data_IF_001278089229
#
_entry.id   IF_001278089229
#
_cell.length_a   1.000
_cell.length_b   1.000
_cell.length_c   1.000
_cell.angle_alpha   90.00
_cell.angle_beta   90.00
_cell.angle_gamma   90.00
#
_symmetry.space_group_name_H-M   'P 1'
#
loop_
_entity.id
_entity.type
_entity.pdbx_description
1 polymer ?
#
# COMPACT_ATOMS: atom_id res chain seq x y z
N UNK A 1 0.84 20.21 12.30
CA UNK A 1 1.51 19.31 11.18
C UNK A 1 2.62 18.28 11.08
N UNK A 2 2.36 17.47 11.20
CA UNK A 2 3.19 15.83 11.53
C UNK A 2 4.85 16.38 11.26
N UNK A 3 5.56 15.36 11.94
CA UNK A 3 7.29 15.27 11.74
C UNK A 3 7.19 14.21 10.44
N UNK A 4 8.24 14.43 10.12
CA UNK A 4 8.87 13.06 9.24
C UNK A 4 8.58 11.47 10.24
N UNK A 5 9.18 12.20 11.45
CA UNK A 5 9.56 10.92 12.32
C UNK A 5 8.05 10.52 13.03
N UNK A 6 7.33 11.21 13.15
CA UNK A 6 5.88 11.02 13.89
C UNK A 6 4.76 10.01 12.54
N UNK A 7 5.06 10.71 11.05
CA UNK A 7 4.72 10.23 9.73
C UNK A 7 4.65 8.21 10.05
N UNK A 8 7.05 8.29 10.37
CA UNK A 8 7.19 6.85 9.34
C UNK A 8 6.89 6.44 11.07
N UNK A 9 6.93 6.34 12.25
CA UNK A 9 6.17 6.23 13.46
C UNK A 9 4.70 5.14 13.07
N UNK A 10 3.88 6.42 12.79
CA UNK A 10 2.51 5.75 12.25
C UNK A 10 2.51 4.63 11.30
N UNK A 11 3.08 4.92 10.24
CA UNK A 11 3.07 3.85 9.16
C UNK A 11 3.50 2.57 9.33
N UNK A 12 4.64 2.71 10.16
CA UNK A 12 5.17 1.59 11.06
C UNK A 12 4.26 0.58 11.67
N UNK A 13 3.40 1.39 12.15
CA UNK A 13 2.04 1.10 13.86
C UNK A 13 1.34 0.62 12.60
N UNK A 14 0.82 1.23 11.40
CA UNK A 14 -0.16 0.36 10.55
C UNK A 14 0.31 -0.85 9.62
N UNK A 15 1.42 -0.46 9.65
CA UNK A 15 1.97 -2.08 8.55
C UNK A 15 2.36 -3.11 9.58
N UNK A 16 2.65 -3.24 10.95
CA UNK A 16 2.42 -4.28 11.81
C UNK A 16 0.34 -4.60 12.31
N UNK A 17 0.14 -3.87 12.37
CA UNK A 17 -1.05 -3.99 13.14
C UNK A 17 -1.96 -3.98 11.99
N UNK A 18 -2.10 -3.18 10.97
CA UNK A 18 -3.53 -3.42 9.86
C UNK A 18 -2.74 -4.35 8.47
N UNK A 19 -1.70 -4.60 8.28
CA UNK A 19 -1.52 -4.90 6.65
C UNK A 19 -0.54 -6.18 7.10
N UNK A 20 0.27 -6.68 8.12
CA UNK A 20 0.80 -7.97 8.07
C UNK A 20 0.37 -8.94 8.67
N UNK A 21 -1.10 -9.02 9.35
CA UNK A 21 -2.01 -9.59 9.61
C UNK A 21 -2.81 -10.28 8.28
N UNK A 22 -3.26 -9.18 7.56
CA UNK A 22 -3.57 -9.65 6.14
C UNK A 22 -2.78 -10.03 4.96
N UNK A 23 -1.59 -9.91 5.29
CA UNK A 23 -0.78 -10.46 4.37
C UNK A 23 -0.03 -12.02 4.91
N UNK A 24 -0.27 -12.12 6.28
CA UNK A 24 0.00 -13.54 6.62
C UNK A 24 -1.20 -14.61 5.99
N UNK A 25 -2.06 -14.37 6.45
CA UNK A 25 -3.08 -15.09 5.35
C UNK A 25 -3.04 -15.18 3.71
N UNK A 26 -2.64 -13.88 3.13
CA UNK A 26 -2.62 -13.65 1.64
C UNK A 26 -1.33 -14.46 1.66
N UNK A 27 -0.20 -14.57 2.29
CA UNK A 27 0.51 -15.42 1.63
C UNK A 27 0.41 -17.01 1.54
N UNK A 28 -0.48 -17.25 2.60
CA UNK A 28 -0.64 -18.84 3.18
C UNK A 28 -1.61 -19.23 1.97
N UNK A 29 -2.73 -18.28 1.23
CA UNK A 29 -3.27 -18.80 0.21
C UNK A 29 -2.38 -18.69 -1.19
N UNK A 30 -1.00 -18.51 -0.86
CA UNK A 30 -0.40 -18.08 -2.19
C UNK A 30 0.10 -16.76 -3.13
N UNK A 31 -0.90 -15.49 -2.07
CA UNK A 31 -0.01 -14.43 -2.79
C UNK A 31 1.04 -13.65 -2.22
N UNK A 32 1.81 -12.67 -2.44
CA UNK A 32 2.73 -12.08 -2.19
C UNK A 32 2.70 -11.03 -1.20
N UNK A 33 3.87 -10.47 -1.05
CA UNK A 33 3.79 -10.21 0.74
C UNK A 33 3.89 -8.79 0.47
N UNK A 34 3.41 -8.05 -0.43
CA UNK A 34 3.10 -6.80 -0.80
C UNK A 34 1.67 -6.40 -0.09
N UNK A 35 1.73 -4.78 0.35
CA UNK A 35 0.70 -4.22 1.06
C UNK A 35 0.71 -3.53 1.05
N UNK A 36 -0.49 -2.15 1.23
CA UNK A 36 -0.88 -1.00 0.66
C UNK A 36 -1.69 -0.80 2.10
N UNK A 37 -1.86 1.06 2.34
CA UNK A 37 -3.13 1.42 2.82
C UNK A 37 -2.89 2.65 2.83
N UNK A 38 -4.02 3.41 2.80
CA UNK A 38 -4.78 4.83 2.94
C UNK A 38 -4.84 5.30 4.26
N UNK A 39 -4.23 6.74 4.26
CA UNK A 39 -4.51 7.43 5.69
C UNK A 39 -4.52 8.66 5.39
N UNK A 40 -5.47 9.36 6.36
CA UNK A 40 -5.93 10.83 6.24
C UNK A 40 -4.35 11.46 6.69
N UNK A 41 -4.23 12.63 5.62
CA UNK A 41 -3.48 13.48 5.90
C UNK A 41 -3.89 14.38 7.09
N UNK A 42 -4.66 14.65 8.29
CA UNK A 42 -5.17 15.48 9.16
C UNK A 42 -4.71 14.72 10.45
N UNK A 43 -4.83 13.77 10.44
CA UNK A 43 -5.39 12.80 11.76
C UNK A 43 -3.61 11.59 11.66
N UNK A 44 -3.58 11.01 10.57
CA UNK A 44 -2.58 9.93 10.38
C UNK A 44 -3.78 8.72 10.78
N UNK A 45 -5.36 9.11 10.63
CA UNK A 45 -6.34 8.01 11.18
C UNK A 45 -6.09 6.72 10.24
N UNK A 46 -6.46 5.42 10.04
CA UNK A 46 -6.18 4.55 8.31
C UNK A 46 -7.38 4.95 8.20
N UNK A 47 -7.66 4.85 6.29
CA UNK A 47 -9.03 4.48 6.04
C UNK A 47 -9.07 2.82 5.75
N UNK A 48 -8.03 2.64 4.87
CA UNK A 48 -8.04 1.12 4.33
C UNK A 48 -6.50 0.47 4.39
N UNK A 49 -6.32 -0.58 4.51
CA UNK A 49 -5.48 -1.57 4.14
C UNK A 49 -5.83 -2.72 3.95
N UNK A 50 -5.11 -3.11 2.70
CA UNK A 50 -4.55 -3.73 1.97
C UNK A 50 -3.90 -4.38 1.39
N UNK A 51 -3.52 -6.13 1.05
CA UNK A 51 -2.46 -6.99 0.68
C UNK A 51 -3.11 -7.30 -1.01
N UNK A 52 -1.19 -7.94 -0.98
CA UNK A 52 -1.63 -8.38 -2.79
C UNK A 52 -2.52 -9.85 -2.57
N UNK A 53 -3.34 -9.44 -3.74
CA UNK A 53 -4.22 -10.38 -4.02
C UNK A 53 -3.96 -11.65 -5.38
N UNK A 54 -2.93 -11.53 -6.15
CA UNK A 54 -2.95 -11.47 -7.67
C UNK A 54 -3.23 -13.33 -7.69
N UNK A 55 -3.40 -14.14 -6.84
CA UNK A 55 -4.14 -14.90 -6.94
C UNK A 55 -6.12 -15.52 -7.34
N UNK A 56 -6.31 -13.87 -6.95
CA UNK A 56 -7.35 -13.81 -7.68
C UNK A 56 -7.04 -13.15 -8.83
N UNK A 57 -6.90 -12.17 -8.91
CA UNK A 57 -6.85 -11.15 -10.44
C UNK A 57 -5.02 -11.13 -10.53
N UNK A 58 -4.02 -11.18 -11.75
CA UNK A 58 -2.66 -10.76 -11.67
C UNK A 58 -2.39 -9.36 -11.54
N UNK A 59 -3.25 -8.32 -11.59
CA UNK A 59 -3.26 -7.11 -11.80
C UNK A 59 -3.48 -6.21 -10.10
N UNK A 60 -4.29 -7.53 -8.98
CA UNK A 60 -4.04 -7.05 -7.73
C UNK A 60 -2.78 -7.01 -7.03
N UNK A 61 -1.80 -6.39 -7.16
CA UNK A 61 -0.55 -5.92 -6.55
C UNK A 61 -1.28 -4.96 -4.88
N UNK A 62 -0.14 -5.14 -4.31
CA UNK A 62 -0.88 -4.57 -2.71
C UNK A 62 -1.32 -2.75 -2.53
N UNK A 63 -1.10 -2.42 -3.58
CA UNK A 63 -1.65 -1.12 -3.95
C UNK A 63 -3.17 -0.70 -4.63
N UNK A 64 -2.76 -1.74 -6.12
CA UNK A 64 -4.00 -1.89 -6.80
C UNK A 64 -5.23 -2.31 -5.77
N UNK A 65 -5.25 -3.08 -4.88
CA UNK A 65 -5.97 -4.02 -4.34
C UNK A 65 -6.36 -3.32 -2.75
N UNK A 66 -5.32 -2.30 -2.47
CA UNK A 66 -6.04 -1.29 -0.92
C UNK A 66 -7.01 -0.33 -2.01
N UNK A 67 -6.79 -0.05 -3.04
CA UNK A 67 -7.57 0.92 -4.03
C UNK A 67 -8.90 0.24 -4.10
N UNK A 68 -9.07 -0.70 -4.55
CA UNK A 68 -10.23 -1.10 -5.06
C UNK A 68 -11.02 -1.81 -3.85
N UNK A 69 -10.56 -2.12 -2.78
CA UNK A 69 -11.03 -1.66 -1.17
C UNK A 69 -11.86 -0.96 -1.15
N UNK A 70 -11.16 0.67 -0.99
CA UNK A 70 -11.74 1.87 -0.78
C UNK A 70 -12.71 1.60 -1.74
N UNK A 71 -13.03 1.69 -3.12
CA UNK A 71 -14.02 1.72 -4.07
C UNK A 71 -14.95 0.64 -3.53
N UNK A 72 -14.59 -0.09 -2.92
CA UNK A 72 -16.19 -0.74 -2.04
C UNK A 72 -16.95 -0.08 -1.29
N UNK A 73 -15.88 0.71 -0.17
CA UNK A 73 -16.69 1.70 0.76
C UNK A 73 -17.83 2.46 -0.17
N UNK A 74 -18.89 3.13 0.75
CA UNK A 74 -19.26 4.06 0.44
C UNK A 74 -18.96 5.25 -0.36
N UNK A 75 -19.71 5.81 -0.86
CA UNK A 75 -19.03 6.78 -1.75
C UNK A 75 -18.78 8.07 -0.81
N UNK A 76 -19.82 8.17 0.09
CA UNK A 76 -19.59 9.36 0.79
C UNK A 76 -18.85 9.42 2.18
N UNK A 77 -18.03 7.86 2.12
CA UNK A 77 -17.43 7.76 3.18
C UNK A 77 -15.91 7.42 3.29
N UNK A 78 -15.85 7.68 1.48
CA UNK A 78 -14.64 8.00 0.90
C UNK A 78 -13.85 9.50 0.68
N UNK A 79 -12.46 9.62 1.70
CA UNK A 79 -11.98 10.68 1.59
C UNK A 79 -11.48 11.43 0.02
N UNK A 80 -11.37 12.34 0.05
CA UNK A 80 -10.97 12.77 -1.39
C UNK A 80 -9.43 12.58 -1.35
N UNK A 81 -8.51 11.99 -2.30
CA UNK A 81 -7.23 11.19 -2.66
C UNK A 81 -6.24 12.49 -2.34
N UNK A 82 -6.62 14.13 -2.65
CA UNK A 82 -5.94 14.94 -1.95
C UNK A 82 -5.41 15.51 -0.33
N UNK A 83 -6.56 14.21 0.53
CA UNK A 83 -6.21 14.72 1.61
C UNK A 83 -5.74 13.45 2.21
N UNK A 84 -5.50 12.20 1.99
CA UNK A 84 -4.98 11.29 1.62
C UNK A 84 -3.04 11.17 1.95
N UNK A 85 -2.97 10.11 2.28
CA UNK A 85 -1.01 9.83 2.59
C UNK A 85 -1.62 8.51 1.86
N UNK A 86 -0.88 8.12 0.89
CA UNK A 86 -0.85 6.45 0.50
C UNK A 86 0.47 5.88 0.85
N UNK A 87 0.29 4.46 1.27
CA UNK A 87 1.45 3.91 1.78
C UNK A 87 1.58 2.76 1.45
N UNK A 88 2.71 2.17 0.98
CA UNK A 88 3.25 1.11 0.20
C UNK A 88 4.14 0.34 0.90
N UNK A 89 3.89 -0.87 1.26
CA UNK A 89 5.25 -1.56 2.64
C UNK A 89 6.50 -1.87 1.70
N UNK A 90 6.44 -1.77 0.07
CA UNK A 90 7.46 -1.89 -0.97
C UNK A 90 7.34 -0.86 -1.87
N UNK A 91 8.25 -0.52 -2.46
CA UNK A 91 8.17 0.47 -3.53
C UNK A 91 7.24 0.03 -4.91
N UNK A 92 6.28 1.07 -4.61
CA UNK A 92 5.43 0.82 -6.30
C UNK A 92 5.94 0.82 -7.52
N UNK A 93 5.65 -0.49 -8.21
CA UNK A 93 6.28 -0.82 -9.43
C UNK A 93 5.31 0.09 -10.73
N UNK A 94 5.70 0.11 -11.73
CA UNK A 94 5.30 0.97 -12.72
C UNK A 94 3.55 1.17 -12.76
N UNK A 95 2.64 -0.21 -12.86
CA UNK A 95 1.81 -0.14 -12.53
C UNK A 95 0.73 0.44 -11.40
N UNK A 96 1.31 0.28 -10.29
CA UNK A 96 1.12 0.38 -9.10
C UNK A 96 1.43 2.54 -9.14
N UNK A 97 2.34 2.72 -9.24
CA UNK A 97 2.43 4.23 -9.39
C UNK A 97 1.93 4.47 -10.18
N UNK A 98 1.39 4.18 -11.43
CA UNK A 98 0.68 4.92 -12.53
C UNK A 98 -0.98 5.07 -11.54
N UNK A 99 -1.36 4.08 -11.37
CA UNK A 99 -2.38 4.32 -10.19
C UNK A 99 -2.71 4.86 -9.37
N UNK A 100 -1.70 4.96 -8.62
CA UNK A 100 -1.27 5.66 -7.41
C UNK A 100 -1.70 7.31 -8.09
N UNK A 101 -1.06 7.66 -9.31
CA UNK A 101 -1.18 8.74 -9.48
C UNK A 101 -2.36 9.18 -10.62
N UNK A 102 -2.98 8.34 -11.31
CA UNK A 102 -4.80 8.36 -11.83
C UNK A 102 -5.46 8.27 -10.95
N UNK A 103 -5.22 7.67 -9.64
CA UNK A 103 -6.30 7.73 -8.27
C UNK A 103 -6.27 9.33 -7.84
N UNK A 104 -5.44 9.96 -8.07
CA UNK A 104 -5.47 11.63 -7.41
C UNK A 104 -4.27 11.70 -6.19
N UNK A 105 -3.14 10.30 -5.95
CA UNK A 105 -2.84 11.15 -4.64
C UNK A 105 -1.59 11.64 -4.92
N UNK A 106 -1.32 13.08 -4.22
CA UNK A 106 0.27 13.24 -5.13
C UNK A 106 0.95 13.34 -3.58
N UNK A 107 0.92 12.06 -3.22
CA UNK A 107 2.47 11.59 -2.24
C UNK A 107 2.31 10.45 -2.64
N UNK A 108 3.30 9.51 -1.93
CA UNK A 108 3.11 7.79 -1.65
C UNK A 108 4.39 7.63 -0.69
N UNK A 109 4.54 6.96 0.05
CA UNK A 109 5.34 6.12 0.84
C UNK A 109 5.92 4.90 1.00
N UNK A 110 7.00 4.66 1.07
CA UNK A 110 7.49 2.98 1.17
C UNK A 110 8.44 2.75 2.23
N UNK A 111 8.45 1.37 2.27
CA UNK A 111 9.74 1.04 3.46
C UNK A 111 10.61 0.26 2.91
N UNK A 112 10.11 -0.54 1.98
CA UNK A 112 11.34 -1.08 1.12
C UNK A 112 11.47 -0.92 -0.44
N UNK A 113 13.12 -0.56 -0.92
CA UNK A 113 12.67 -0.16 -2.07
C UNK A 113 13.12 -1.90 -3.00
N UNK A 114 13.32 -1.17 -4.16
CA UNK A 114 13.26 -2.42 -5.32
C UNK A 114 14.53 -3.27 -5.39
N UNK A 115 15.36 -2.67 -4.71
CA UNK A 115 16.94 -3.52 -4.52
C UNK A 115 16.73 -4.18 -2.96
N UNK A 116 15.36 -3.91 -1.90
CA UNK A 116 15.61 -4.42 -0.71
C UNK A 116 14.38 -5.84 -1.25
N UNK A 117 13.77 -5.35 -2.28
CA UNK A 117 12.87 -6.50 -2.70
C UNK A 117 13.56 -7.96 -3.34
N UNK A 118 14.60 -7.43 -4.51
CA UNK A 118 15.02 -8.69 -4.96
C UNK A 118 16.32 -9.25 -3.85
N UNK A 119 17.01 -8.31 -2.93
CA UNK A 119 18.11 -8.86 -2.53
C UNK A 119 17.39 -9.66 -0.98
N UNK A 120 16.27 -9.24 -0.24
CA UNK A 120 15.89 -9.47 0.83
C UNK A 120 14.87 -10.77 1.02
N UNK A 121 14.05 -10.30 -0.30
CA UNK A 121 12.46 -10.61 -0.75
C UNK A 121 12.37 -12.29 -1.36
N UNK A 122 13.67 -11.98 -2.46
CA UNK A 122 14.23 -12.71 -3.62
C UNK A 122 12.67 -12.28 -4.95
N UNK A 123 12.66 -11.18 -4.93
CA UNK A 123 11.42 -10.76 -6.10
C UNK A 123 12.40 -9.69 -6.58
N UNK A 124 12.93 -9.94 -7.40
CA UNK A 124 13.58 -8.46 -8.39
C UNK A 124 13.19 -8.57 -9.61
N UNK A 125 11.51 -8.33 -10.29
CA UNK A 125 10.73 -8.43 -11.50
C UNK A 125 11.00 -6.99 -11.73
N UNK A 126 10.85 -5.94 -10.87
CA UNK A 126 10.48 -4.58 -10.93
C UNK A 126 11.67 -4.27 -11.69
N UNK A 127 12.54 -4.71 -11.06
CA UNK A 127 14.35 -4.12 -11.33
C UNK A 127 14.58 -4.52 -12.84
N UNK A 128 13.52 -5.14 -13.55
CA UNK A 128 13.96 -5.66 -15.21
C UNK A 128 13.20 -5.25 -15.76
N UNK A 129 11.98 -4.14 -15.29
CA UNK A 129 11.30 -3.11 -16.08
C UNK A 129 11.97 -1.68 -15.95
#
# INVERSE_FOLDING_TARGET
>A
MFSNQQIVDHLLSVMENDIVPQTQVGVAHGNKIFGGAILLKEDLSLVIAGTNNETANPLYHGEIHTMELLYKMPREERPAPKDCIFFATHEPCTLCLSAITWGGYDNFYYLFSHEDSRDSFNIGHDLRI
#
